data_IF_065396832824
#
_entry.id   IF_065396832824
#
_cell.length_a   1.000
_cell.length_b   1.000
_cell.length_c   1.000
_cell.angle_alpha   90.00
_cell.angle_beta   90.00
_cell.angle_gamma   90.00
#
_symmetry.space_group_name_H-M   'P 1'
#
loop_
_entity.id
_entity.type
_entity.pdbx_description
1 polymer ?
#
# COMPACT_ATOMS: atom_id res chain seq x y z
N UNK A 1 -16.25 -30.25 1.07
CA UNK A 1 -15.49 -31.62 0.37
C UNK A 1 -13.93 -30.55 0.90
N UNK A 2 -13.55 -31.12 2.07
CA UNK A 2 -12.12 -30.86 2.80
C UNK A 2 -10.86 -31.72 2.52
N UNK A 3 -11.17 -32.71 1.13
CA UNK A 3 -9.67 -33.47 1.41
C UNK A 3 -8.12 -33.03 1.08
N UNK A 4 -8.05 -32.11 1.24
CA UNK A 4 -6.65 -31.13 1.33
C UNK A 4 -6.59 -30.37 2.22
N UNK A 5 -7.20 -30.61 3.55
CA UNK A 5 -6.94 -29.89 4.86
C UNK A 5 -5.48 -30.56 5.78
N UNK A 6 -5.21 -29.41 6.25
CA UNK A 6 -3.76 -30.58 7.16
C UNK A 6 -4.92 -30.99 8.42
N UNK A 7 -4.59 -32.41 8.76
CA UNK A 7 -4.85 -33.13 9.83
C UNK A 7 -4.47 -32.37 11.26
N UNK A 8 -5.66 -32.89 12.31
CA UNK A 8 -5.13 -32.38 13.45
C UNK A 8 -3.87 -32.77 14.25
N UNK A 9 -2.93 -33.84 13.77
CA UNK A 9 -1.80 -34.31 14.02
C UNK A 9 -1.17 -33.34 13.44
N UNK A 10 -1.09 -32.73 12.02
CA UNK A 10 -0.20 -31.70 11.44
C UNK A 10 -0.37 -30.76 12.27
N UNK A 11 -1.40 -30.28 12.44
CA UNK A 11 -1.38 -29.05 13.10
C UNK A 11 -0.63 -28.91 14.31
N UNK A 12 -1.32 -30.16 15.52
CA UNK A 12 -0.51 -30.03 16.37
C UNK A 12 1.03 -30.18 16.26
N UNK A 13 1.51 -30.71 15.68
CA UNK A 13 3.32 -30.42 15.12
C UNK A 13 3.77 -29.58 15.12
N UNK A 14 3.02 -28.50 14.42
CA UNK A 14 3.39 -26.79 13.80
C UNK A 14 3.19 -26.11 15.14
N UNK A 15 1.80 -26.16 15.84
CA UNK A 15 1.73 -25.30 17.09
C UNK A 15 3.34 -25.99 18.15
N UNK A 16 2.94 -27.23 18.24
CA UNK A 16 4.30 -27.78 19.43
C UNK A 16 5.58 -27.25 18.94
N UNK A 17 6.03 -27.27 17.80
CA UNK A 17 7.50 -26.26 17.26
C UNK A 17 7.74 -25.12 17.74
N UNK A 18 6.60 -24.21 18.35
CA UNK A 18 6.44 -22.53 18.72
C UNK A 18 6.93 -21.63 17.29
N UNK A 19 6.92 -22.05 16.44
CA UNK A 19 7.43 -21.21 15.08
C UNK A 19 5.74 -21.17 14.69
N UNK A 20 4.77 -21.66 14.60
CA UNK A 20 3.62 -21.54 14.25
C UNK A 20 2.61 -21.04 15.31
N UNK A 21 1.42 -20.04 14.85
CA UNK A 21 0.70 -19.62 15.48
C UNK A 21 -0.84 -20.15 14.80
N UNK A 22 -1.84 -20.61 15.93
CA UNK A 22 -2.82 -20.79 14.91
C UNK A 22 -4.01 -19.47 15.19
N UNK A 23 -4.71 -19.16 13.91
CA UNK A 23 -5.69 -17.95 13.74
C UNK A 23 -7.07 -18.69 13.48
N UNK A 24 -8.09 -17.78 13.72
CA UNK A 24 -9.32 -18.84 13.43
C UNK A 24 -9.86 -17.53 11.80
N UNK A 25 -10.14 -18.91 11.34
CA UNK A 25 -10.94 -18.44 9.82
C UNK A 25 -12.60 -18.65 9.83
N UNK A 26 -13.39 -18.22 10.76
CA UNK A 26 -14.66 -18.25 11.09
C UNK A 26 -15.37 -20.21 10.63
N UNK A 27 -16.02 -20.35 10.96
CA UNK A 27 -16.77 -22.24 10.93
C UNK A 27 -16.77 -22.44 9.46
N UNK A 28 -17.57 -21.88 8.93
CA UNK A 28 -18.30 -21.83 7.47
C UNK A 28 -17.52 -21.41 5.98
N UNK A 29 -16.57 -20.73 6.13
CA UNK A 29 -16.20 -19.93 5.83
C UNK A 29 -17.17 -19.13 4.83
N UNK A 30 -18.33 -18.11 5.62
CA UNK A 30 -19.06 -17.59 4.93
C UNK A 30 -18.54 -16.71 3.68
N UNK A 31 -19.07 -16.72 2.30
CA UNK A 31 -19.57 -15.69 1.04
C UNK A 31 -20.16 -14.67 1.60
N UNK A 32 -19.67 -13.77 1.06
CA UNK A 32 -20.41 -11.94 1.38
C UNK A 32 -21.60 -12.11 1.33
N UNK A 33 -22.81 -13.05 0.16
CA UNK A 33 -23.81 -13.21 0.15
C UNK A 33 -24.43 -13.95 1.42
N UNK A 34 -23.77 -15.25 1.91
CA UNK A 34 -24.58 -15.87 3.12
C UNK A 34 -24.57 -14.68 4.16
N UNK A 35 -23.17 -13.66 4.76
CA UNK A 35 -23.59 -12.60 5.48
C UNK A 35 -24.85 -11.75 5.18
N UNK A 36 -24.75 -11.16 3.86
CA UNK A 36 -25.83 -10.05 4.28
C UNK A 36 -27.35 -10.70 3.97
N UNK A 37 -27.28 -12.36 3.59
CA UNK A 37 -28.76 -13.05 3.97
C UNK A 37 -28.89 -13.06 5.35
N UNK A 38 -28.15 -13.35 6.19
CA UNK A 38 -28.36 -13.52 7.37
C UNK A 38 -28.55 -12.16 8.44
N UNK A 39 -27.85 -10.90 7.80
CA UNK A 39 -28.45 -9.68 8.65
C UNK A 39 -29.63 -9.64 7.74
N UNK A 40 -30.27 -9.36 6.75
CA UNK A 40 -31.61 -9.48 6.21
C UNK A 40 -32.71 -10.05 7.16
N UNK A 41 -31.89 -10.90 7.79
CA UNK A 41 -33.21 -12.05 8.56
C UNK A 41 -33.37 -11.28 9.65
N UNK A 42 -32.55 -10.22 10.04
CA UNK A 42 -32.73 -9.27 11.60
C UNK A 42 -31.64 -9.26 12.02
N UNK A 43 -31.49 -8.57 13.08
CA UNK A 43 -30.48 -7.81 14.20
C UNK A 43 -30.20 -9.34 14.55
N UNK A 44 -31.26 -10.55 15.63
CA UNK A 44 -31.26 -11.34 16.41
C UNK A 44 -30.48 -12.52 15.79
N UNK A 45 -30.90 -12.75 14.36
CA UNK A 45 -30.60 -14.20 13.39
C UNK A 45 -29.47 -13.82 12.72
N UNK A 46 -28.66 -12.47 12.76
CA UNK A 46 -27.79 -12.16 12.47
C UNK A 46 -26.53 -12.08 13.34
N UNK A 47 -26.86 -11.80 15.11
CA UNK A 47 -25.85 -12.20 15.98
C UNK A 47 -25.73 -13.76 15.94
N UNK A 48 -27.09 -14.19 15.97
CA UNK A 48 -26.70 -16.40 16.36
C UNK A 48 -25.80 -16.00 15.02
N UNK A 49 -26.35 -15.92 13.93
CA UNK A 49 -24.97 -16.79 12.71
C UNK A 49 -23.39 -15.94 13.03
N UNK A 50 -23.45 -14.93 13.81
CA UNK A 50 -22.01 -13.97 13.81
C UNK A 50 -21.52 -15.21 15.34
N UNK A 51 -22.05 -15.22 16.23
CA UNK A 51 -21.99 -16.01 17.32
C UNK A 51 -21.34 -17.77 16.56
N UNK A 52 -21.81 -18.40 16.23
CA UNK A 52 -21.45 -18.89 15.55
C UNK A 52 -19.85 -18.83 14.54
N UNK A 53 -19.94 -18.04 13.97
CA UNK A 53 -19.02 -18.08 12.92
C UNK A 53 -17.93 -17.73 13.73
N UNK A 54 -18.23 -16.80 15.16
CA UNK A 54 -17.03 -16.48 15.55
C UNK A 54 -16.31 -16.89 16.88
N UNK A 55 -17.33 -17.40 17.57
CA UNK A 55 -17.36 -17.44 18.91
C UNK A 55 -16.84 -19.66 18.86
N UNK A 56 -18.03 -20.31 18.18
CA UNK A 56 -17.74 -21.35 17.92
C UNK A 56 -16.50 -21.83 17.13
N UNK A 57 -15.68 -21.44 16.44
CA UNK A 57 -14.77 -21.18 15.62
C UNK A 57 -13.76 -21.15 16.93
N UNK A 58 -13.77 -20.10 17.38
CA UNK A 58 -12.72 -19.82 18.72
C UNK A 58 -12.77 -21.26 19.43
N UNK A 59 -14.14 -21.52 20.06
CA UNK A 59 -14.14 -22.41 21.42
C UNK A 59 -13.27 -23.69 20.95
N UNK A 60 -13.87 -24.12 19.46
CA UNK A 60 -13.19 -25.10 18.92
C UNK A 60 -11.86 -25.17 18.55
N UNK A 61 -10.99 -24.38 18.43
CA UNK A 61 -9.19 -24.06 18.29
C UNK A 61 -9.26 -23.92 19.80
N UNK A 62 -9.43 -23.42 20.80
CA UNK A 62 -8.80 -23.24 21.97
C UNK A 62 -9.18 -24.47 22.60
N UNK A 63 -10.07 -25.38 22.33
CA UNK A 63 -10.45 -26.54 23.56
C UNK A 63 -9.62 -27.86 22.37
N UNK A 64 -8.99 -27.49 21.25
CA UNK A 64 -8.83 -28.69 20.67
C UNK A 64 -7.25 -28.83 20.54
N UNK A 65 -7.14 -27.34 20.52
CA UNK A 65 -5.32 -27.13 20.60
C UNK A 65 -4.80 -26.61 22.03
N UNK A 66 -5.43 -26.62 22.90
CA UNK A 66 -5.57 -26.02 24.51
C UNK A 66 -4.52 -24.79 24.53
N UNK A 67 -5.21 -23.92 23.31
CA UNK A 67 -4.42 -22.34 23.07
C UNK A 67 -5.17 -21.48 23.59
N UNK A 68 -4.99 -20.26 23.24
CA UNK A 68 -5.93 -18.89 23.24
C UNK A 68 -5.05 -18.25 22.40
N UNK A 69 -6.53 -18.38 21.25
CA UNK A 69 -6.33 -18.00 19.74
C UNK A 69 -6.81 -16.67 20.18
N UNK A 70 -6.51 -15.72 19.52
CA UNK A 70 -6.56 -13.94 19.74
C UNK A 70 -6.74 -13.48 17.99
N UNK A 71 -6.38 -14.35 16.88
CA UNK A 71 -6.38 -13.70 15.51
C UNK A 71 -7.79 -14.49 15.03
N UNK A 72 -7.98 -13.35 14.19
CA UNK A 72 -9.31 -13.79 13.32
C UNK A 72 -9.01 -13.06 12.01
N UNK A 73 -8.84 -14.20 10.83
CA UNK A 73 -8.95 -13.39 9.40
C UNK A 73 -10.40 -13.91 8.80
N UNK A 74 -10.79 -12.50 8.16
CA UNK A 74 -11.99 -12.53 7.51
C UNK A 74 -12.22 -13.33 6.29
N UNK A 75 -12.93 -14.23 6.19
CA UNK A 75 -13.45 -15.20 4.77
C UNK A 75 -13.56 -14.27 3.54
N UNK A 76 -12.42 -14.26 2.58
CA UNK A 76 -12.05 -12.91 1.80
C UNK A 76 -12.30 -11.90 2.05
N UNK A 77 -12.14 -11.18 3.25
CA UNK A 77 -11.80 -10.13 3.85
C UNK A 77 -12.80 -9.10 3.61
N UNK A 78 -14.07 -9.71 4.30
CA UNK A 78 -15.24 -9.28 4.39
C UNK A 78 -15.67 -9.42 5.75
N UNK A 79 -16.28 -7.53 6.11
CA UNK A 79 -16.55 -7.85 7.30
C UNK A 79 -17.90 -6.90 7.48
N UNK A 80 -18.41 -6.79 8.93
CA UNK A 80 -19.50 -5.78 9.37
C UNK A 80 -18.84 -4.99 10.66
N UNK A 81 -19.26 -4.17 10.79
CA UNK A 81 -19.05 -3.44 11.74
C UNK A 81 -19.76 -4.17 13.56
N UNK A 82 -20.81 -4.78 13.00
CA UNK A 82 -21.39 -5.31 14.11
C UNK A 82 -20.64 -6.41 14.85
N UNK A 83 -19.69 -7.13 13.69
CA UNK A 83 -18.58 -8.20 14.30
C UNK A 83 -17.98 -8.12 15.21
N UNK A 84 -17.11 -6.53 15.69
CA UNK A 84 -16.23 -5.77 16.08
C UNK A 84 -17.01 -6.27 17.76
N UNK A 85 -17.91 -5.89 18.28
CA UNK A 85 -18.45 -6.19 19.38
C UNK A 85 -17.64 -7.62 20.25
N UNK A 86 -19.00 -8.35 19.44
CA UNK A 86 -18.10 -9.94 19.43
C UNK A 86 -16.94 -10.60 19.38
N UNK A 87 -16.19 -9.90 18.19
CA UNK A 87 -15.27 -9.98 18.63
C UNK A 87 -14.12 -9.40 20.06
N UNK A 88 -14.21 -8.37 20.13
CA UNK A 88 -14.14 -8.19 21.40
C UNK A 88 -14.48 -8.98 22.83
N UNK A 89 -15.78 -9.24 22.44
CA UNK A 89 -16.56 -10.50 23.40
C UNK A 89 -15.26 -11.83 23.69
N UNK A 90 -15.28 -12.35 22.53
CA UNK A 90 -14.34 -13.69 22.66
C UNK A 90 -13.16 -13.67 22.36
N UNK A 91 -12.60 -12.10 22.66
CA UNK A 91 -11.35 -12.30 23.19
C UNK A 91 -9.99 -12.02 21.59
N UNK A 92 -10.36 -11.64 20.47
CA UNK A 92 -9.92 -11.54 19.83
C UNK A 92 -9.07 -10.03 19.59
N UNK A 93 -7.89 -10.07 19.46
CA UNK A 93 -7.04 -8.82 19.13
C UNK A 93 -6.95 -8.06 18.25
N UNK A 94 -6.74 -8.99 16.81
CA UNK A 94 -5.98 -8.99 15.75
C UNK A 94 -6.58 -9.89 15.14
N UNK A 95 -7.68 -8.52 14.03
CA UNK A 95 -8.60 -9.06 12.85
C UNK A 95 -7.85 -8.75 11.73
N UNK A 96 -7.98 -9.79 10.37
CA UNK A 96 -7.05 -9.61 9.31
C UNK A 96 -8.03 -9.37 8.03
N UNK A 97 -7.90 -8.39 7.41
CA UNK A 97 -8.77 -8.48 5.49
C UNK A 97 -7.79 -8.71 4.82
N UNK A 98 -8.30 -8.55 3.64
CA UNK A 98 -7.05 -8.99 2.44
C UNK A 98 -7.10 -8.00 1.80
N UNK A 99 -7.27 -6.58 2.36
CA UNK A 99 -7.32 -5.14 1.75
C UNK A 99 -5.61 -4.88 1.52
N UNK A 100 -4.85 -4.63 0.56
CA UNK A 100 -3.53 -4.81 0.49
C UNK A 100 -3.19 -3.43 1.29
N UNK A 101 -1.62 -3.60 2.40
CA UNK A 101 -1.77 -1.99 2.85
C UNK A 101 -1.10 -2.29 4.21
N UNK A 102 0.18 -2.20 4.47
CA UNK A 102 1.24 -1.78 5.31
C UNK A 102 0.60 -1.40 7.02
N UNK A 103 0.51 -1.95 8.20
CA UNK A 103 0.66 -2.27 9.22
C UNK A 103 1.27 -0.99 10.23
N UNK A 104 0.80 -0.34 10.68
CA UNK A 104 1.44 0.83 12.00
C UNK A 104 0.83 0.45 12.88
N UNK A 105 1.84 1.48 13.93
CA UNK A 105 1.41 1.16 15.41
C UNK A 105 0.25 1.83 15.95
N UNK A 106 -0.35 2.35 15.22
CA UNK A 106 -2.20 3.54 14.81
C UNK A 106 -3.08 2.43 14.02
N UNK A 107 -2.61 1.32 13.80
CA UNK A 107 -3.69 0.44 13.27
C UNK A 107 -4.45 0.18 13.63
N UNK A 108 -5.96 0.27 13.04
CA UNK A 108 -7.17 -0.25 14.11
C UNK A 108 -6.62 -1.69 14.19
N UNK A 109 -7.12 -2.53 14.95
CA UNK A 109 -6.53 -4.01 15.42
C UNK A 109 -7.99 -4.72 14.36
N UNK A 110 -9.17 -3.96 14.30
CA UNK A 110 -10.30 -4.92 13.74
C UNK A 110 -10.13 -5.29 12.34
N UNK A 111 -9.13 -4.03 11.22
CA UNK A 111 -8.94 -4.06 10.24
C UNK A 111 -7.56 -4.87 9.25
N UNK A 112 -6.84 -5.16 10.37
CA UNK A 112 -5.57 -5.27 9.26
C UNK A 112 -5.31 -5.61 8.28
N UNK A 113 -4.16 -4.86 7.44
CA UNK A 113 -4.52 -5.11 5.96
C UNK A 113 -3.69 -6.18 5.81
N UNK A 114 -3.71 -6.78 5.04
CA UNK A 114 -2.63 -8.30 4.52
C UNK A 114 -2.67 -8.10 2.47
N UNK A 115 -1.42 -8.46 2.13
CA UNK A 115 -1.73 -8.30 0.96
C UNK A 115 -1.81 -9.88 0.60
N UNK A 116 -2.55 -10.22 -0.73
CA UNK A 116 -3.14 -11.73 -1.49
C UNK A 116 -1.60 -11.78 -2.61
N UNK A 117 -1.01 -12.82 -2.20
CA UNK A 117 0.55 -13.14 -3.00
C UNK A 117 -0.44 -14.58 -3.68
N UNK A 118 -0.40 -14.33 -5.10
CA UNK A 118 -1.18 -15.26 -6.67
C UNK A 118 -0.21 -15.91 -6.82
N UNK A 119 -0.22 -17.16 -6.95
CA UNK A 119 1.24 -18.00 -7.17
C UNK A 119 1.77 -17.90 -8.68
N UNK A 120 0.95 -17.41 -9.46
CA UNK A 120 1.25 -16.89 -10.59
C UNK A 120 1.31 -15.55 -11.04
N UNK A 121 1.46 -14.40 -10.26
CA UNK A 121 1.56 -13.04 -10.17
C UNK A 121 2.39 -12.35 -8.56
N UNK A 122 3.67 -11.99 -8.96
CA UNK A 122 4.23 -11.29 -7.98
C UNK A 122 3.99 -9.98 -7.45
N UNK A 123 3.05 -9.58 -8.31
CA UNK A 123 2.69 -7.63 -8.05
C UNK A 123 2.62 -7.17 -6.39
N UNK A 124 1.49 -8.16 -6.00
CA UNK A 124 1.02 -7.73 -4.34
C UNK A 124 2.91 -7.72 -3.57
N UNK A 125 3.09 -9.08 -3.66
CA UNK A 125 4.25 -9.84 -3.30
C UNK A 125 4.98 -8.61 -3.47
N UNK A 126 5.58 -7.81 -4.59
CA UNK A 126 6.60 -6.93 -4.67
C UNK A 126 6.30 -5.82 -3.73
N UNK A 127 4.94 -5.15 -4.37
CA UNK A 127 4.36 -4.24 -3.05
C UNK A 127 4.89 -4.35 -1.73
N UNK A 128 4.24 -5.96 -1.25
CA UNK A 128 4.58 -6.17 0.25
C UNK A 128 6.06 -6.06 0.61
N UNK A 129 7.06 -6.16 -0.15
CA UNK A 129 8.65 -5.82 -0.18
C UNK A 129 8.73 -4.63 0.53
N UNK A 130 7.93 -3.59 -0.48
CA UNK A 130 8.37 -2.09 -0.52
C UNK A 130 8.16 -1.53 1.23
N UNK A 131 9.16 -1.48 1.57
CA UNK A 131 9.42 -0.91 3.28
C UNK A 131 9.93 0.54 3.53
N UNK A 132 9.41 1.44 2.23
CA UNK A 132 9.48 2.47 2.47
C UNK A 132 9.14 3.16 3.79
N UNK A 133 10.21 3.23 4.59
CA UNK A 133 9.18 3.32 6.46
C UNK A 133 8.12 4.90 6.15
N UNK A 134 7.73 4.74 7.03
CA UNK A 134 6.24 5.57 8.19
C UNK A 134 7.49 6.31 8.76
N UNK A 135 8.89 7.04 8.46
CA UNK A 135 9.21 7.70 9.13
C UNK A 135 9.07 9.48 8.50
N UNK A 136 7.94 9.99 9.03
CA UNK A 136 8.28 11.32 8.76
C UNK A 136 9.77 11.73 8.84
N UNK A 137 10.02 11.72 7.36
CA UNK A 137 11.56 12.63 7.52
C UNK A 137 11.22 13.66 8.32
N UNK A 138 11.72 13.89 9.18
CA UNK A 138 12.07 15.25 9.73
C UNK A 138 12.60 15.63 8.60
N UNK A 139 12.49 17.17 7.65
CA UNK A 139 12.86 17.26 6.55
C UNK A 139 14.28 18.21 6.57
N UNK A 140 15.21 16.81 6.44
CA UNK A 140 16.63 17.51 6.66
C UNK A 140 16.27 17.24 4.69
N UNK A 141 15.82 18.77 4.18
CA UNK A 141 15.43 19.08 3.02
C UNK A 141 17.08 18.01 2.12
N UNK A 142 16.06 17.42 1.06
CA UNK A 142 17.19 16.14 0.27
C UNK A 142 17.33 17.34 -0.59
N UNK A 143 19.39 18.39 -0.57
CA UNK A 143 19.66 19.33 -0.58
C UNK A 143 19.59 18.57 -2.69
N UNK A 144 19.16 18.88 -3.60
CA UNK A 144 19.64 18.73 -4.90
C UNK A 144 20.65 19.42 -5.40
N UNK A 145 21.57 18.97 -6.03
CA UNK A 145 22.89 19.69 -6.77
C UNK A 145 21.79 21.03 -7.28
N UNK A 146 20.41 20.78 -8.17
CA UNK A 146 20.10 21.65 -8.77
C UNK A 146 18.70 21.52 -8.59
N UNK A 147 18.39 23.16 -8.23
CA UNK A 147 16.92 23.36 -7.95
C UNK A 147 15.54 22.57 -8.79
N UNK A 148 14.72 21.96 -8.03
CA UNK A 148 13.43 21.51 -9.18
C UNK A 148 12.26 21.60 -8.99
N UNK A 149 10.97 21.78 -9.32
CA UNK A 149 9.83 22.45 -9.54
C UNK A 149 9.48 21.12 -9.82
N UNK A 150 7.82 20.34 -9.00
CA UNK A 150 7.88 20.45 -7.79
C UNK A 150 9.34 20.08 -6.44
N UNK A 151 8.88 20.46 -5.78
CA UNK A 151 11.05 20.06 -4.96
C UNK A 151 10.60 18.62 -4.41
N UNK A 152 11.65 18.11 -3.68
CA UNK A 152 11.94 16.88 -3.41
C UNK A 152 10.83 16.66 -2.09
N UNK A 153 10.04 15.97 -2.60
CA UNK A 153 8.84 15.27 -0.99
C UNK A 153 7.93 16.75 -0.92
N UNK A 154 7.62 17.78 -2.01
CA UNK A 154 6.78 18.41 -1.81
C UNK A 154 5.40 17.77 -2.08
N UNK A 155 4.28 18.53 -1.33
CA UNK A 155 3.14 18.43 -1.66
C UNK A 155 2.39 18.95 -2.20
N UNK A 156 1.72 18.94 -3.67
CA UNK A 156 0.93 19.30 -4.30
C UNK A 156 -0.48 19.34 -4.59
N UNK A 157 -1.08 19.94 -4.62
CA UNK A 157 -3.07 20.02 -5.21
C UNK A 157 -3.44 19.58 -6.15
N UNK A 158 -2.53 20.24 -7.39
CA UNK A 158 -2.43 20.24 -8.45
C UNK A 158 -2.56 18.94 -9.44
N UNK A 159 -2.95 17.88 -9.98
CA UNK A 159 -2.94 16.78 -10.61
C UNK A 159 -2.55 17.27 -12.29
N UNK A 160 -2.27 18.20 -12.51
CA UNK A 160 -1.56 18.49 -13.76
C UNK A 160 -0.37 20.01 -13.90
N UNK A 161 0.67 19.31 -12.56
CA UNK A 161 1.64 20.23 -12.45
C UNK A 161 2.41 20.86 -13.54
N UNK A 162 3.33 21.43 -13.02
CA UNK A 162 4.46 21.67 -14.05
C UNK A 162 5.68 21.33 -13.38
N UNK A 163 6.48 20.34 -14.22
CA UNK A 163 7.80 19.81 -13.43
C UNK A 163 8.81 20.25 -14.31
N UNK A 164 9.48 21.14 -13.18
CA UNK A 164 10.94 21.72 -13.93
C UNK A 164 12.13 21.55 -13.31
N UNK A 165 13.30 21.68 -13.94
CA UNK A 165 14.56 21.69 -13.11
C UNK A 165 15.25 22.96 -13.75
N UNK A 166 16.49 23.58 -12.72
CA UNK A 166 17.03 24.50 -12.84
C UNK A 166 18.79 23.97 -13.31
N UNK A 167 19.36 24.11 -14.14
CA UNK A 167 20.25 23.63 -14.87
C UNK A 167 21.35 25.06 -15.10
N UNK A 168 21.47 25.94 -14.34
CA UNK A 168 22.24 27.37 -14.28
C UNK A 168 23.38 27.11 -13.78
N UNK A 169 23.66 26.33 -12.84
CA UNK A 169 24.91 26.12 -11.97
C UNK A 169 25.25 24.75 -12.77
N UNK A 170 25.09 24.44 -14.06
CA UNK A 170 25.93 23.14 -14.95
C UNK A 170 27.22 24.29 -15.57
N UNK A 171 27.94 24.03 -15.73
CA UNK A 171 29.51 24.51 -16.51
C UNK A 171 29.53 23.25 -18.04
N UNK A 172 29.28 24.24 -18.99
CA UNK A 172 29.67 23.87 -20.87
C UNK A 172 28.29 22.31 -20.46
N UNK A 173 27.12 22.67 -19.91
CA UNK A 173 25.97 21.60 -20.57
C UNK A 173 25.72 21.88 -21.98
N UNK A 174 25.49 20.60 -22.23
CA UNK A 174 24.95 20.44 -23.93
C UNK A 174 23.35 20.85 -23.87
N UNK A 175 23.02 21.85 -24.54
CA UNK A 175 21.55 21.58 -23.97
C UNK A 175 20.61 20.68 -24.75
N UNK A 176 20.99 20.44 -25.93
CA UNK A 176 20.06 19.72 -26.67
C UNK A 176 19.98 18.10 -25.71
N UNK A 177 21.12 17.67 -25.19
CA UNK A 177 20.86 16.84 -24.40
C UNK A 177 20.09 15.74 -22.98
N UNK A 178 19.59 17.36 -23.04
CA UNK A 178 18.83 17.13 -21.44
C UNK A 178 17.48 16.27 -21.82
N UNK A 179 17.68 14.98 -20.85
CA UNK A 179 16.50 14.02 -20.85
C UNK A 179 16.15 14.38 -19.62
N UNK A 180 14.53 14.15 -19.55
CA UNK A 180 13.50 14.22 -18.32
C UNK A 180 13.03 12.58 -18.91
N UNK A 181 12.99 11.98 -17.45
CA UNK A 181 11.79 11.11 -17.35
C UNK A 181 10.60 10.85 -16.68
N UNK A 182 9.55 10.74 -16.50
CA UNK A 182 8.51 10.91 -15.49
C UNK A 182 7.61 9.50 -15.28
N UNK A 183 7.62 9.32 -14.21
CA UNK A 183 6.77 8.03 -13.96
C UNK A 183 5.50 7.81 -14.63
N UNK A 184 5.10 6.61 -15.09
CA UNK A 184 3.78 6.55 -16.13
C UNK A 184 3.93 7.62 -17.37
N UNK A 185 5.00 8.43 -17.67
CA UNK A 185 4.78 8.98 -18.89
C UNK A 185 6.23 8.26 -19.74
N UNK A 186 7.19 7.86 -19.03
CA UNK A 186 8.68 7.79 -19.68
C UNK A 186 9.44 8.88 -20.34
N UNK A 187 10.04 9.08 -21.20
CA UNK A 187 10.93 10.37 -21.82
C UNK A 187 9.43 11.27 -21.79
N UNK A 188 9.85 12.75 -21.68
CA UNK A 188 8.94 13.31 -21.96
C UNK A 188 9.52 14.92 -22.91
N UNK A 189 8.34 15.50 -23.43
CA UNK A 189 9.34 16.75 -23.94
C UNK A 189 9.35 17.73 -23.87
N UNK A 190 10.57 18.32 -22.59
CA UNK A 190 11.07 19.24 -22.47
C UNK A 190 11.10 20.85 -23.47
N UNK A 191 10.28 21.97 -22.78
CA UNK A 191 10.51 23.24 -23.08
C UNK A 191 12.05 23.46 -22.40
N UNK A 192 12.76 23.96 -23.28
CA UNK A 192 14.36 24.87 -22.63
C UNK A 192 13.84 26.13 -22.84
N UNK A 193 14.34 26.90 -21.88
CA UNK A 193 15.07 28.47 -21.48
C UNK A 193 16.22 28.18 -22.34
N UNK A 194 16.50 28.21 -23.56
CA UNK A 194 18.14 28.18 -23.18
C UNK A 194 19.10 29.74 -22.64
N UNK A 195 18.34 30.33 -22.61
CA UNK A 195 18.90 32.04 -21.67
C UNK A 195 19.24 31.37 -20.12
N UNK A 196 18.12 30.69 -19.29
CA UNK A 196 18.55 30.61 -18.31
C UNK A 196 18.46 28.93 -17.73
N UNK A 197 18.82 28.00 -18.69
CA UNK A 197 18.94 26.76 -18.34
C UNK A 197 18.18 26.17 -17.89
N UNK A 198 16.86 26.29 -17.91
CA UNK A 198 15.50 26.06 -16.86
C UNK A 198 14.63 25.11 -18.11
N UNK A 199 14.58 24.23 -17.75
CA UNK A 199 14.07 23.09 -18.37
C UNK A 199 12.27 22.50 -17.55
N UNK A 200 11.68 22.55 -18.17
CA UNK A 200 10.15 22.68 -18.25
C UNK A 200 9.55 21.49 -18.30
N UNK A 201 8.23 20.70 -18.20
CA UNK A 201 7.18 19.79 -19.01
C UNK A 201 6.03 20.27 -18.05
N UNK A 202 5.11 20.68 -19.00
CA UNK A 202 3.57 20.63 -17.89
C UNK A 202 3.09 19.28 -18.01
N UNK A 203 2.37 18.81 -16.81
CA UNK A 203 1.97 17.38 -17.09
C UNK A 203 0.74 17.17 -18.17
N UNK A 204 0.84 16.46 -18.95
CA UNK A 204 -0.38 16.37 -20.19
C UNK A 204 -1.47 15.67 -20.04
N UNK A 205 -1.59 14.77 -19.02
CA UNK A 205 -2.97 13.90 -18.64
C UNK A 205 -2.91 13.79 -17.14
N UNK A 206 -3.89 13.86 -16.12
CA UNK A 206 -3.69 14.03 -14.69
C UNK A 206 -3.26 12.97 -14.47
N UNK A 207 -2.41 13.25 -13.06
CA UNK A 207 -1.36 12.37 -12.34
C UNK A 207 -2.54 11.48 -11.62
N UNK A 208 -2.35 10.17 -11.52
CA UNK A 208 -2.76 9.09 -10.87
C UNK A 208 -2.71 8.16 -9.19
N UNK A 209 -1.23 8.61 -9.61
CA UNK A 209 -0.44 8.05 -8.32
C UNK A 209 -0.20 8.71 -7.37
N UNK A 210 -0.47 8.92 -5.85
CA UNK A 210 -0.11 10.15 -5.04
C UNK A 210 1.44 10.09 -4.94
N UNK A 211 2.69 9.51 -5.53
CA UNK A 211 3.41 10.01 -5.38
C UNK A 211 4.14 9.86 -7.39
N UNK A 212 4.84 10.74 -7.65
CA UNK A 212 5.51 10.96 -9.06
C UNK A 212 6.91 11.06 -8.67
N UNK A 213 7.55 10.10 -9.30
CA UNK A 213 8.99 10.30 -9.19
C UNK A 213 9.43 10.68 -10.87
N UNK A 214 10.81 11.46 -10.59
CA UNK A 214 11.50 12.54 -12.00
C UNK A 214 12.86 12.16 -12.20
N UNK A 215 13.10 11.25 -12.98
CA UNK A 215 14.93 11.00 -13.31
C UNK A 215 14.79 12.49 -14.46
N UNK A 216 16.12 12.82 -14.49
CA UNK A 216 16.98 13.63 -15.70
C UNK A 216 18.33 13.45 -15.43
N UNK A 217 19.05 13.23 -16.87
CA UNK A 217 19.70 13.38 -17.15
C UNK A 217 20.57 13.76 -18.31
N UNK A 218 21.63 14.40 -18.15
CA UNK A 218 22.32 15.38 -19.79
C UNK A 218 23.47 14.98 -19.80
N UNK A 219 24.46 15.57 -21.05
CA UNK A 219 25.80 15.67 -21.08
C UNK A 219 26.33 17.08 -21.15
N UNK A 220 27.60 17.09 -21.11
CA UNK A 220 28.47 17.92 -20.75
C UNK A 220 29.07 18.38 -22.96
N UNK A 221 29.25 19.41 -23.09
CA UNK A 221 29.65 19.82 -24.44
C UNK A 221 30.90 19.04 -24.65
N UNK A 222 31.13 18.30 -26.14
CA UNK A 222 31.97 17.17 -25.90
C UNK A 222 32.20 16.13 -25.50
N UNK A 223 31.55 15.83 -24.76
CA UNK A 223 31.68 14.51 -23.88
C UNK A 223 30.05 13.79 -24.45
N UNK A 224 30.64 11.98 -25.23
CA UNK A 224 29.99 11.50 -25.28
C UNK A 224 28.99 10.79 -23.97
N UNK A 225 29.30 10.56 -23.16
CA UNK A 225 28.85 10.01 -21.59
C UNK A 225 27.90 11.10 -21.16
N UNK A 226 26.44 10.59 -20.46
CA UNK A 226 25.81 11.58 -19.86
C UNK A 226 26.45 11.39 -18.36
N UNK A 227 26.07 12.75 -17.49
CA UNK A 227 26.51 13.12 -16.34
C UNK A 227 25.26 12.13 -15.32
N UNK A 228 25.61 11.16 -14.15
CA UNK A 228 24.93 11.20 -13.02
C UNK A 228 23.61 11.13 -13.01
N UNK A 229 22.36 9.84 -12.93
CA UNK A 229 21.15 10.42 -13.31
C UNK A 229 20.58 11.26 -12.22
N UNK A 230 20.12 12.64 -11.94
CA UNK A 230 19.81 13.45 -10.98
C UNK A 230 18.07 12.44 -10.79
N UNK A 231 17.43 12.11 -9.50
CA UNK A 231 16.05 11.57 -9.13
C UNK A 231 15.76 12.39 -8.18
N UNK A 232 14.42 12.53 -8.01
CA UNK A 232 13.55 13.42 -6.90
C UNK A 232 12.04 12.91 -7.63
N UNK A 233 11.69 12.83 -6.13
CA UNK A 233 9.93 12.65 -6.17
C UNK A 233 8.77 13.68 -5.07
N UNK A 234 8.17 14.04 -5.99
CA UNK A 234 6.87 14.53 -4.73
C UNK A 234 5.20 14.01 -4.82
N UNK A 235 4.74 14.38 -4.08
CA UNK A 235 3.75 13.69 -3.66
C UNK A 235 2.22 14.67 -4.10
N UNK A 236 0.81 14.08 -4.55
CA UNK A 236 0.19 14.74 -4.89
C UNK A 236 -1.07 14.63 -3.71
N UNK A 237 -1.56 15.77 -2.95
CA UNK A 237 -2.69 15.65 -2.44
C UNK A 237 -4.08 15.55 -3.01
N UNK A 238 -4.80 14.05 -2.78
CA UNK A 238 -6.02 13.52 -3.54
C UNK A 238 -6.97 14.22 -2.49
N UNK A 239 -6.50 14.36 -0.91
CA UNK A 239 -8.01 15.17 -0.79
C UNK A 239 -8.31 16.21 -1.09
N UNK A 240 -7.04 17.18 -0.71
CA UNK A 240 -7.36 18.79 -1.37
C UNK A 240 -7.79 18.84 -3.31
N UNK A 241 -7.58 17.48 -3.87
CA UNK A 241 -7.81 17.62 -5.55
C UNK A 241 -9.15 17.59 -5.59
N UNK A 242 -9.90 17.06 -4.65
CA UNK A 242 -11.47 17.08 -4.86
C UNK A 242 -12.59 18.07 -4.13
N UNK A 243 -11.76 19.08 -3.97
CA UNK A 243 -12.37 20.23 -2.82
C UNK A 243 -12.35 21.32 -3.66
N UNK A 244 -11.68 21.19 -5.08
CA UNK A 244 -11.41 22.45 -5.34
C UNK A 244 -12.35 22.29 -6.95
N UNK A 245 -13.69 21.34 -6.88
CA UNK A 245 -14.68 21.89 -8.15
C UNK A 245 -15.71 21.69 -7.60
#
# INVERSE_FOLDING_TARGET
RGGRALSLSMIREMVSSKLCTIGSHSVSHPFPSKIKKAAKEGPEAYEKFLRNELGNSKKFLDDTFKIKVNTYAYPGGYYTDEMFPLAEEFGYNQLFTVKPGKIRRDSTRYTLPRYIVLGNHDAAFNAAMVFRNGARVTAIPISLPHPTKPEPGEIIASRLPDIEIDLSGVKDLDPESVVMRVAGFGKVPLKADTMSFLYKWTVSRPLRQPLCEVTTQWRLKGKENYEPVIRWSFRIDHEAAYQAQ
#
